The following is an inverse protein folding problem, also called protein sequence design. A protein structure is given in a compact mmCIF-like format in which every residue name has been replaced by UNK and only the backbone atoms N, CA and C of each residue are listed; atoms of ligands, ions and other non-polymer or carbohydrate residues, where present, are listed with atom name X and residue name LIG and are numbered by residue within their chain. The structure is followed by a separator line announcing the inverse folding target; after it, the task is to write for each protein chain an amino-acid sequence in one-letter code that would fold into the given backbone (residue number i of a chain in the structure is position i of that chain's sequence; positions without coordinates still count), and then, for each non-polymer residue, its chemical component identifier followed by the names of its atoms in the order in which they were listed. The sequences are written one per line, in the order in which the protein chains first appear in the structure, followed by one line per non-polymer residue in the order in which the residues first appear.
data_IF_754610075955
#
_entry.id   IF_754610075955
#
_cell.length_a   1.000
_cell.length_b   1.000
_cell.length_c   1.000
_cell.angle_alpha   90.00
_cell.angle_beta   90.00
_cell.angle_gamma   90.00
#
_symmetry.space_group_name_H-M   'P 1'
#
loop_
_entity.id
_entity.type
_entity.pdbx_description
1 polymer ?
#
# COMPACT_ATOMS: atom_id res chain seq x y z
N UNK A 1 11.21 -20.32 -2.54
CA UNK A 1 10.98 -19.57 -1.66
C UNK A 1 12.24 -18.46 -1.32
N UNK A 2 13.37 -19.04 -0.90
CA UNK A 2 14.35 -18.30 -0.47
C UNK A 2 15.40 -17.41 -2.26
N UNK A 3 15.30 -17.97 -3.12
CA UNK A 3 15.65 -17.60 -4.24
C UNK A 3 14.93 -16.29 -4.90
N UNK A 4 13.42 -15.98 -3.86
CA UNK A 4 12.84 -14.57 -4.91
C UNK A 4 13.20 -13.28 -3.47
N UNK A 5 13.52 -14.08 -2.69
CA UNK A 5 13.49 -12.91 -1.57
C UNK A 5 14.86 -12.01 -2.00
N UNK A 6 16.36 -12.48 -2.59
CA UNK A 6 17.04 -11.68 -2.93
C UNK A 6 16.92 -10.75 -4.44
N UNK A 7 15.78 -11.32 -4.81
CA UNK A 7 15.39 -9.97 -6.16
C UNK A 7 14.22 -9.25 -5.63
N UNK A 8 14.55 -7.67 -5.77
CA UNK A 8 14.04 -6.44 -5.51
C UNK A 8 12.63 -6.97 -6.83
N UNK A 9 11.16 -7.15 -5.88
CA UNK A 9 10.27 -7.13 -6.74
C UNK A 9 9.19 -5.23 -6.58
N UNK A 10 9.43 -5.30 -7.68
CA UNK A 10 8.55 -3.74 -8.53
C UNK A 10 7.01 -4.14 -9.23
N UNK A 11 6.31 -3.33 -8.66
CA UNK A 11 4.80 -3.53 -9.13
C UNK A 11 4.42 -1.79 -9.40
N UNK A 12 3.40 -2.06 -10.12
CA UNK A 12 2.85 -0.53 -10.62
C UNK A 12 1.33 -0.44 -9.76
N UNK A 13 1.06 0.40 -8.95
CA UNK A 13 -0.14 0.72 -8.81
C UNK A 13 -1.05 1.56 -9.55
N UNK A 14 -2.35 1.16 -9.84
CA UNK A 14 -3.54 1.67 -10.58
C UNK A 14 -4.72 1.66 -9.98
N UNK A 15 -5.41 2.07 -10.68
CA UNK A 15 -6.98 2.12 -10.23
C UNK A 15 -7.60 3.25 -9.61
N UNK A 16 -6.64 4.05 -9.00
CA UNK A 16 -6.54 5.00 -8.12
C UNK A 16 -7.52 6.33 -7.96
N UNK A 17 -8.20 6.35 -9.16
CA UNK A 17 -8.69 7.64 -9.22
C UNK A 17 -10.09 6.09 -9.13
N UNK A 18 -10.63 5.75 -9.06
CA UNK A 18 -11.86 4.67 -8.45
C UNK A 18 -11.74 4.94 -6.84
N UNK A 19 -10.93 5.59 -6.36
CA UNK A 19 -10.30 5.35 -4.52
C UNK A 19 -10.53 7.42 -4.29
N UNK A 20 -9.25 7.49 -3.52
CA UNK A 20 -8.94 8.35 -3.22
C UNK A 20 -7.60 9.59 -4.38
N UNK A 21 -7.58 9.29 -5.20
CA UNK A 21 -6.27 9.19 -6.88
C UNK A 21 -5.31 8.97 -5.96
N UNK A 22 -4.18 10.60 -6.24
CA UNK A 22 -2.81 10.53 -5.93
C UNK A 22 -2.60 10.45 -3.95
N UNK A 23 -3.99 11.32 -3.38
CA UNK A 23 -3.35 11.34 -2.31
C UNK A 23 -2.69 10.75 -1.26
N UNK A 24 -3.06 9.61 -0.83
CA UNK A 24 -2.90 8.64 0.06
C UNK A 24 -1.42 8.06 -0.29
N UNK A 25 -0.96 8.69 -1.42
CA UNK A 25 0.16 8.04 -1.79
C UNK A 25 1.67 8.93 -1.19
N UNK A 26 2.21 8.29 -0.36
CA UNK A 26 3.73 9.52 -0.65
C UNK A 26 4.94 8.17 -0.73
N UNK A 27 5.87 8.32 -1.25
CA UNK A 27 7.33 8.11 -0.85
C UNK A 27 7.45 7.58 0.47
N UNK A 28 7.66 6.07 0.40
CA UNK A 28 7.57 5.25 2.01
C UNK A 28 6.69 5.30 3.17
N UNK A 29 5.73 5.30 2.53
CA UNK A 29 4.58 4.91 2.75
C UNK A 29 4.14 3.67 3.67
N UNK A 30 3.74 3.05 4.53
CA UNK A 30 3.42 1.30 4.40
C UNK A 30 1.91 1.23 4.03
N UNK A 31 1.78 0.75 3.39
CA UNK A 31 0.47 -0.38 2.72
C UNK A 31 0.69 -1.72 2.14
N UNK A 32 -0.87 -2.28 2.21
CA UNK A 32 -0.46 -3.66 2.13
C UNK A 32 -1.23 -3.86 0.67
N UNK A 33 -0.33 -5.22 0.15
CA UNK A 33 -1.20 -5.61 -0.98
C UNK A 33 -2.54 -6.99 -0.17
N UNK A 34 -3.65 -6.95 -0.83
CA UNK A 34 -4.52 -8.22 -0.06
C UNK A 34 -4.73 -8.75 -1.55
N UNK A 35 -4.92 -10.28 -1.96
CA UNK A 35 -5.28 -10.86 -2.68
C UNK A 35 -7.07 -10.71 -3.11
N UNK A 36 -7.84 -10.57 -3.77
CA UNK A 36 -9.45 -10.63 -3.62
C UNK A 36 -9.76 -11.26 -4.93
N UNK A 37 -9.30 -12.87 -4.41
CA UNK A 37 -10.33 -14.10 -5.46
C UNK A 37 -11.80 -13.73 -6.39
N UNK A 38 -12.58 -13.21 -5.04
CA UNK A 38 -13.78 -13.32 -4.92
C UNK A 38 -14.32 -11.94 -6.26
N UNK A 39 -12.78 -11.34 -6.48
CA UNK A 39 -12.64 -9.97 -7.72
C UNK A 39 -13.94 -10.42 -8.89
N UNK A 40 -15.05 -9.57 -9.02
CA UNK A 40 -15.83 -10.01 -9.96
C UNK A 40 -15.24 -9.72 -11.77
N UNK A 41 -14.31 -9.19 -11.51
CA UNK A 41 -13.70 -8.86 -12.84
C UNK A 41 -12.06 -9.87 -13.41
N UNK A 42 -11.60 -10.01 -12.52
CA UNK A 42 -10.08 -10.67 -12.27
C UNK A 42 -9.62 -11.37 -11.04
N UNK A 43 -9.93 -12.75 -11.11
CA UNK A 43 -9.84 -14.15 -10.36
C UNK A 43 -8.17 -13.61 -9.97
N UNK A 44 -7.53 -12.66 -10.07
CA UNK A 44 -6.05 -12.75 -9.84
C UNK A 44 -5.89 -11.23 -9.19
N UNK A 45 -7.34 -10.71 -8.95
CA UNK A 45 -6.79 -9.37 -8.55
C UNK A 45 -5.74 -9.19 -7.18
N UNK A 46 -5.23 -8.06 -6.95
CA UNK A 46 -4.62 -7.71 -5.74
C UNK A 46 -4.63 -6.10 -5.59
N UNK A 47 -5.63 -5.96 -4.26
CA UNK A 47 -5.59 -4.77 -3.76
C UNK A 47 -4.67 -4.09 -3.13
N UNK A 48 -4.64 -2.92 -3.37
CA UNK A 48 -3.61 -1.95 -2.36
C UNK A 48 -4.06 -1.12 -1.19
N UNK A 49 -4.04 -1.53 0.12
CA UNK A 49 -4.64 -0.78 0.94
C UNK A 49 -3.91 0.12 1.43
N UNK A 50 -4.15 0.94 2.15
CA UNK A 50 -3.90 2.25 3.23
C UNK A 50 -4.35 1.90 4.41
N UNK A 51 -3.51 2.03 5.65
CA UNK A 51 -3.99 1.69 6.89
C UNK A 51 -5.57 3.06 7.24
N UNK A 52 -6.25 2.24 8.24
CA UNK A 52 -7.47 3.01 8.55
C UNK A 52 -8.46 3.48 7.24
N UNK A 53 -7.66 3.98 6.17
CA UNK A 53 -8.79 4.44 4.95
C UNK A 53 -8.85 3.12 4.58
N UNK A 54 -8.40 2.26 4.06
CA UNK A 54 -9.01 1.35 3.26
C UNK A 54 -8.28 1.05 1.62
N UNK A 55 -9.09 0.49 1.13
CA UNK A 55 -8.84 0.45 0.13
C UNK A 55 -8.27 1.48 -0.82
N UNK A 56 -7.41 1.54 -1.75
CA UNK A 56 -6.61 2.99 -2.50
C UNK A 56 -6.30 2.19 -3.99
N UNK A 57 -6.31 1.25 -4.50
CA UNK A 57 -5.84 0.69 -6.21
C UNK A 57 -5.75 -0.88 -5.78
N UNK A 58 -5.02 -0.80 -7.15
CA UNK A 58 -4.75 -2.35 -7.34
C UNK A 58 -3.04 -2.58 -8.12
N UNK A 59 -3.01 -3.77 -8.07
CA UNK A 59 -1.66 -4.08 -8.87
C UNK A 59 -1.93 -3.90 -10.38
N UNK A 60 -1.30 -2.86 -11.07
CA UNK A 60 -1.52 -3.39 -12.56
C UNK A 60 -1.22 -4.94 -13.38
N UNK A 61 -2.44 -5.15 -14.00
CA UNK A 61 -2.50 -6.37 -14.59
C UNK A 61 -2.50 -6.11 -16.03
N UNK A 62 -2.61 -4.75 -16.96
CA UNK A 62 -2.48 -4.40 -18.59
C UNK A 62 -0.97 -4.12 -18.97
N UNK A 63 -0.53 -4.10 -20.24
CA UNK A 63 0.34 -3.25 -20.73
C UNK A 63 0.63 -1.68 -20.41
N UNK A 64 -0.58 -1.67 -20.80
CA UNK A 64 -0.82 -0.06 -20.96
C UNK A 64 -0.94 0.35 -18.98
N UNK A 65 -0.86 0.13 -17.97
CA UNK A 65 -0.97 0.56 -16.54
C UNK A 65 0.01 -0.05 -16.39
N UNK A 66 1.01 -0.56 -16.60
CA UNK A 66 2.24 -1.41 -15.92
C UNK A 66 3.08 -0.41 -16.29
N UNK A 67 4.20 0.23 -15.48
CA UNK A 67 5.31 0.89 -15.57
C UNK A 67 6.33 -0.33 -16.43
N UNK A 68 7.33 -0.02 -16.82
CA UNK A 68 8.07 -0.88 -17.91
C UNK A 68 9.17 -1.16 -16.30
N UNK A 69 9.59 -2.49 -16.47
CA UNK A 69 10.12 -3.30 -15.28
C UNK A 69 9.86 -3.54 -14.05
N UNK A 70 8.70 -3.12 -14.24
CA UNK A 70 7.84 -3.47 -13.24
C UNK A 70 6.98 -5.13 -13.82
N UNK A 71 6.62 -5.59 -12.65
CA UNK A 71 5.84 -7.21 -12.53
C UNK A 71 4.27 -6.85 -12.50
N UNK A 72 3.44 -7.46 -13.02
CA UNK A 72 1.85 -7.35 -13.62
C UNK A 72 1.59 -8.52 -12.41
N UNK A 73 0.49 -7.99 -12.03
CA UNK A 73 -0.44 -8.77 -11.20
C UNK A 73 -0.44 -9.93 -11.35
N UNK A 74 -0.86 -10.48 -12.40
CA UNK A 74 -1.01 -12.14 -12.73
C UNK A 74 0.49 -12.77 -12.74
N UNK A 75 1.75 -12.41 -12.94
CA UNK A 75 2.99 -12.38 -13.01
C UNK A 75 3.40 -12.63 -11.12
N UNK A 76 2.68 -11.90 -10.57
CA UNK A 76 3.27 -11.93 -9.03
C UNK A 76 2.63 -12.52 -8.03
N UNK A 77 1.11 -12.90 -8.75
CA UNK A 77 0.20 -13.35 -7.67
C UNK A 77 0.21 -14.65 -7.17
N UNK A 78 0.58 -15.92 -8.00
CA UNK A 78 1.29 -17.16 -6.97
C UNK A 78 2.85 -16.79 -6.58
N UNK A 79 3.62 -15.41 -6.74
CA UNK A 79 4.62 -15.53 -5.59
C UNK A 79 4.41 -14.96 -3.90
N UNK A 80 2.93 -14.71 -3.56
CA UNK A 80 2.63 -13.72 -2.93
C UNK A 80 2.12 -14.18 -2.32
N UNK A 81 2.08 -14.05 -0.52
CA UNK A 81 0.98 -14.32 0.33
C UNK A 81 0.02 -13.57 -0.09
N UNK A 82 -1.72 -14.09 1.04
CA UNK A 82 -2.84 -13.49 0.88
C UNK A 82 -2.33 -12.30 1.17
N UNK A 83 -1.59 -11.84 2.11
CA UNK A 83 -1.58 -10.53 2.41
C UNK A 83 0.43 -10.00 3.11
N UNK A 84 0.94 -8.90 1.90
CA UNK A 84 1.91 -8.48 2.56
C UNK A 84 1.79 -7.20 2.52
N UNK A 85 3.46 -6.28 2.72
CA UNK A 85 3.74 -5.32 2.58
C UNK A 85 4.49 -4.70 1.54
N UNK A 86 4.17 -3.69 0.68
CA UNK A 86 4.61 -3.02 0.19
C UNK A 86 4.78 -1.25 0.08
N UNK A 87 5.41 -0.70 -0.71
CA UNK A 87 6.38 0.62 -0.38
C UNK A 87 6.04 1.31 -1.35
N UNK A 88 5.81 2.06 -1.56
CA UNK A 88 6.17 3.43 -2.75
C UNK A 88 7.51 3.94 -2.87
N UNK A 89 7.69 3.70 -4.10
CA UNK A 89 9.41 4.21 -4.02
C UNK A 89 9.74 5.32 -5.18
N UNK A 90 8.91 4.97 -5.86
CA UNK A 90 8.80 6.15 -7.12
C UNK A 90 7.02 6.86 -7.28
N UNK A 91 6.74 8.08 -7.10
CA UNK A 91 5.48 8.51 -7.78
C UNK A 91 5.35 9.34 -9.05
N UNK A 92 5.11 8.83 -10.20
CA UNK A 92 4.60 10.25 -11.16
C UNK A 92 3.63 11.04 -11.59
N UNK A 93 3.43 11.42 -12.32
CA UNK A 93 2.27 12.40 -12.59
C UNK A 93 0.59 11.13 -12.34
N UNK A 94 1.14 9.92 -12.82
CA UNK A 94 0.42 9.05 -13.76
C UNK A 94 0.67 7.72 -13.25
N UNK A 95 1.71 7.03 -12.53
CA UNK A 95 1.87 5.57 -12.07
C UNK A 95 3.09 6.06 -10.83
N UNK A 96 2.66 5.08 -9.66
CA UNK A 96 3.05 4.71 -8.62
C UNK A 96 3.67 3.34 -8.53
N UNK A 97 5.16 3.52 -8.43
CA UNK A 97 6.08 2.80 -8.61
C UNK A 97 6.43 2.04 -7.20
N UNK A 98 6.03 0.60 -6.49
CA UNK A 98 6.05 0.26 -5.14
C UNK A 98 6.94 -0.99 -5.13
N UNK A 99 7.93 -1.14 -4.48
CA UNK A 99 8.05 -2.16 -4.03
C UNK A 99 7.74 -3.12 -2.85
N UNK A 100 7.66 -4.40 -3.34
CA UNK A 100 7.07 -5.49 -2.43
C UNK A 100 7.75 -5.99 -1.89
N UNK A 101 7.38 -6.25 -0.08
CA UNK A 101 8.33 -7.01 0.75
C UNK A 101 7.08 -8.60 1.12
N UNK A 102 7.50 -9.56 0.40
CA UNK A 102 6.16 -10.64 0.75
C UNK A 102 6.39 -11.71 1.88
N UNK A 103 7.48 -11.09 2.83
CA UNK A 103 8.28 -11.59 3.89
C UNK A 103 7.83 -10.70 5.19
N UNK A 104 6.68 -9.59 4.81
CA UNK A 104 6.48 -8.42 6.17
C UNK A 104 5.06 -8.54 5.49
N UNK A 105 4.50 -8.07 6.72
CA UNK A 105 3.12 -7.99 6.90
C UNK A 105 3.31 -6.22 7.50
N UNK A 106 1.99 -5.88 7.20
CA UNK A 106 2.07 -4.46 8.02
C UNK A 106 0.84 -4.54 9.13
N UNK A 107 1.14 -4.04 10.24
CA UNK A 107 0.61 -4.25 11.52
C UNK A 107 0.21 -2.95 11.81
N UNK A 108 -0.95 -2.35 12.44
CA UNK A 108 -1.56 -0.60 12.68
C UNK A 108 -2.17 -1.27 14.10
N UNK A 109 -2.00 -0.33 15.58
CA UNK A 109 -2.68 -0.49 16.32
C UNK A 109 -3.16 1.19 16.24
N UNK A 110 -4.43 1.22 16.17
CA UNK A 110 -4.83 2.68 16.38
C UNK A 110 -6.16 3.06 17.28
N UNK A 111 -5.67 4.04 18.03
CA UNK A 111 -6.85 4.04 19.45
C UNK A 111 -7.72 5.45 18.70
N UNK A 112 -9.05 5.90 18.52
CA UNK A 112 -9.60 6.44 18.31
C UNK A 112 -10.42 7.26 19.39
N UNK A 113 -9.80 8.31 19.90
CA UNK A 113 -10.89 9.05 20.57
C UNK A 113 -11.49 10.61 19.84
N UNK A 114 -12.78 10.84 20.40
CA UNK A 114 -13.32 11.64 20.38
C UNK A 114 -12.71 13.02 21.41
N UNK A 115 -12.26 14.22 21.57
CA UNK A 115 -11.95 15.18 22.00
C UNK A 115 -12.45 16.88 21.60
N UNK A 116 -12.79 17.34 22.63
CA UNK A 116 -12.82 18.51 22.52
C UNK A 116 -11.52 19.55 22.44
N UNK A 117 -11.43 20.96 21.26
CA UNK A 117 -10.28 21.29 21.04
C UNK A 117 -9.49 21.48 22.43
N UNK A 118 -9.79 21.62 23.40
CA UNK A 118 -9.10 21.83 24.65
C UNK A 118 -8.02 20.31 25.23
N UNK A 119 -8.97 19.48 25.13
CA UNK A 119 -8.82 18.35 25.37
C UNK A 119 -7.32 17.63 24.12
N UNK A 120 -8.01 17.98 23.05
CA UNK A 120 -6.73 17.49 21.51
C UNK A 120 -5.69 18.68 21.92
N UNK A 121 -5.52 19.80 22.12
CA UNK A 121 -4.12 20.24 22.07
C UNK A 121 -3.47 20.01 23.26
N UNK A 122 -4.07 19.84 24.92
CA UNK A 122 -2.93 19.42 25.73
C UNK A 122 -2.69 17.60 25.29
N UNK A 123 -3.69 17.13 24.90
CA UNK A 123 -3.30 15.95 23.99
C UNK A 123 -1.83 15.89 23.16
N UNK A 124 -1.87 16.66 21.89
CA UNK A 124 -1.28 16.95 21.00
C UNK A 124 0.32 17.56 21.77
N UNK A 125 0.03 18.66 22.67
CA UNK A 125 1.56 18.66 23.58
C UNK A 125 2.20 17.74 24.49
N UNK A 126 1.35 17.25 24.93
CA UNK A 126 2.05 15.85 24.88
C UNK A 126 2.64 14.88 24.95
N UNK A 127 1.95 14.71 23.41
CA UNK A 127 2.48 13.70 22.47
C UNK A 127 3.87 14.01 21.87
N UNK A 128 4.09 15.47 21.58
CA UNK A 128 5.26 16.34 21.01
C UNK A 128 6.28 16.38 21.71
N UNK A 129 5.63 16.31 22.90
CA UNK A 129 6.98 16.34 24.19
C UNK A 129 7.85 15.02 23.92
N UNK A 130 7.25 13.99 24.14
CA UNK A 130 7.54 12.47 23.89
C UNK A 130 8.42 12.15 22.76
N UNK A 131 7.72 12.84 21.71
CA UNK A 131 9.33 12.58 20.12
C UNK A 131 10.24 13.51 20.38
N UNK A 132 10.47 14.38 21.12
CA UNK A 132 11.60 15.34 21.00
C UNK A 132 12.92 14.81 21.89
N UNK A 133 13.03 13.54 22.70
CA UNK A 133 13.72 12.78 23.00
C UNK A 133 14.21 12.12 22.19
#
# INVERSE_FOLDING_TARGET
MEQLVDQDLYITITGTHHYFGMSPFKVGNFLSLVKEPENIFDEEAIAVMAPVIGKVGYVANSPHTLAKGCLSGGRIYDLLPNECLVIPRFITQTKIIARVHPDKKLVTHTEITIADSNEFREMSDFYRKLTEE
#
